data_IF_265252406641
#
_entry.id   IF_265252406641
#
_cell.length_a   1.000
_cell.length_b   1.000
_cell.length_c   1.000
_cell.angle_alpha   90.00
_cell.angle_beta   90.00
_cell.angle_gamma   90.00
#
_symmetry.space_group_name_H-M   'P 1'
#
loop_
_entity.id
_entity.type
_entity.pdbx_description
1 polymer ?
#
# COMPACT_ATOMS: atom_id res chain seq x y z
N UNK A 1 -7.78 3.88 1.79
CA UNK A 1 -8.71 4.20 2.39
C UNK A 1 -8.83 5.40 2.76
N UNK A 2 -9.85 5.69 3.79
CA UNK A 2 -10.66 7.21 3.88
C UNK A 2 -11.04 7.00 5.18
N UNK A 3 -10.84 7.93 6.26
CA UNK A 3 -11.86 8.01 7.91
C UNK A 3 -13.13 8.64 7.18
N UNK A 4 -13.93 8.94 8.00
CA UNK A 4 -14.80 9.88 7.96
C UNK A 4 -14.80 11.17 8.26
N UNK A 5 -13.21 11.78 8.36
CA UNK A 5 -12.74 12.81 8.61
C UNK A 5 -11.77 13.69 7.67
N UNK A 6 -11.70 12.54 6.31
CA UNK A 6 -11.42 12.18 4.94
C UNK A 6 -9.10 12.42 4.85
N UNK A 7 -9.02 11.44 6.59
CA UNK A 7 -7.73 11.46 6.22
C UNK A 7 -7.65 9.70 6.32
N UNK A 8 -6.20 10.02 5.56
CA UNK A 8 -6.28 8.28 4.94
C UNK A 8 -5.46 7.44 6.36
N UNK A 9 -6.12 5.58 5.68
CA UNK A 9 -6.20 4.77 6.34
C UNK A 9 -5.16 3.96 5.44
N UNK A 10 -3.93 3.04 5.84
CA UNK A 10 -3.76 1.85 5.06
C UNK A 10 -4.33 1.16 6.02
N UNK A 11 -4.56 -0.06 5.40
CA UNK A 11 -5.54 -1.42 5.58
C UNK A 11 -5.01 -2.57 4.95
N UNK A 12 -4.79 -3.34 5.16
CA UNK A 12 -4.12 -5.17 4.98
C UNK A 12 -2.71 -5.11 5.17
N UNK A 13 -2.68 -5.61 5.87
CA UNK A 13 -1.23 -5.73 6.29
C UNK A 13 -0.73 -7.03 6.20
N UNK A 14 -1.35 -8.16 5.39
CA UNK A 14 -1.08 -8.83 4.70
C UNK A 14 0.49 -9.21 4.44
N UNK A 15 0.84 -8.63 3.72
CA UNK A 15 2.19 -8.77 2.78
C UNK A 15 3.25 -8.04 3.49
N UNK A 16 2.99 -7.60 4.73
CA UNK A 16 4.07 -6.99 5.86
C UNK A 16 5.30 -7.72 6.06
N UNK A 17 6.63 -7.84 5.99
CA UNK A 17 7.62 -7.99 6.97
C UNK A 17 8.37 -7.59 7.85
N UNK A 18 8.70 -8.27 9.12
CA UNK A 18 8.78 -7.77 10.10
C UNK A 18 10.51 -7.77 10.03
N UNK A 19 11.11 -6.97 10.81
CA UNK A 19 13.04 -7.49 11.30
C UNK A 19 13.42 -7.36 9.63
N UNK A 20 13.05 -6.44 8.63
CA UNK A 20 13.42 -5.64 7.83
C UNK A 20 14.45 -4.40 8.40
N UNK A 21 15.24 -4.34 8.57
CA UNK A 21 16.62 -3.17 9.03
C UNK A 21 17.19 -2.44 7.88
N UNK A 22 18.13 -1.34 7.70
CA UNK A 22 19.14 -1.33 7.15
C UNK A 22 19.95 -2.07 6.65
N UNK A 23 19.83 -2.49 5.19
CA UNK A 23 20.23 -3.01 4.65
C UNK A 23 20.05 -4.39 4.42
N UNK A 24 18.98 -4.95 5.45
CA UNK A 24 17.93 -6.28 5.22
C UNK A 24 17.56 -6.55 3.57
N UNK A 25 17.82 -8.03 3.37
CA UNK A 25 16.68 -8.49 2.53
C UNK A 25 15.54 -9.16 1.91
N UNK A 26 14.71 -9.34 1.42
CA UNK A 26 13.81 -10.29 0.73
C UNK A 26 13.70 -10.71 -0.28
N UNK A 27 12.69 -11.91 -0.29
CA UNK A 27 13.22 -12.68 -1.67
C UNK A 27 11.63 -13.09 -2.10
N UNK A 28 10.52 -13.13 -1.02
CA UNK A 28 9.45 -13.25 -1.59
C UNK A 28 8.65 -12.99 -2.82
N UNK A 29 8.29 -13.05 -3.63
CA UNK A 29 7.80 -12.65 -4.76
C UNK A 29 6.20 -12.59 -4.34
N UNK A 30 5.74 -11.32 -4.07
CA UNK A 30 4.53 -10.87 -3.80
C UNK A 30 3.92 -9.50 -4.26
N UNK A 31 2.86 -9.33 -4.28
CA UNK A 31 2.13 -7.86 -4.39
C UNK A 31 0.82 -8.24 -5.83
N UNK A 32 1.00 -7.13 -6.26
CA UNK A 32 -0.31 -6.75 -7.34
C UNK A 32 0.58 -6.22 -8.68
N UNK A 33 0.15 -7.12 -9.52
CA UNK A 33 1.46 -7.28 -11.17
C UNK A 33 1.96 -5.51 -11.17
N UNK A 34 0.60 -4.56 -11.27
CA UNK A 34 1.09 -3.83 -11.94
C UNK A 34 2.08 -2.45 -10.68
N UNK A 35 1.81 -2.84 -9.42
CA UNK A 35 2.44 -2.40 -8.30
C UNK A 35 3.96 -2.94 -8.19
N UNK A 36 4.39 -3.76 -8.39
CA UNK A 36 5.88 -4.71 -8.14
C UNK A 36 6.85 -3.70 -9.02
N UNK A 37 8.00 -3.72 -8.29
CA UNK A 37 9.42 -2.68 -8.33
C UNK A 37 10.25 -3.96 -9.25
N UNK A 38 10.78 -3.17 -10.35
CA UNK A 38 11.82 -3.80 -10.92
C UNK A 38 12.47 -4.96 -10.49
N UNK A 39 13.24 -4.72 -9.04
CA UNK A 39 14.19 -5.87 -8.73
C UNK A 39 13.43 -6.77 -7.88
N UNK A 40 12.06 -6.82 -7.75
CA UNK A 40 11.27 -7.75 -7.38
C UNK A 40 11.04 -8.58 -8.44
N UNK A 41 10.74 -8.02 -9.96
CA UNK A 41 10.58 -8.78 -10.65
C UNK A 41 11.95 -9.97 -11.28
N UNK A 42 12.65 -9.17 -11.08
CA UNK A 42 14.43 -9.58 -11.52
C UNK A 42 14.49 -10.80 -10.39
N UNK A 43 13.82 -11.26 -9.57
CA UNK A 43 14.03 -12.27 -8.54
C UNK A 43 15.00 -12.15 -7.74
N UNK A 44 15.52 -10.99 -7.55
CA UNK A 44 16.40 -10.69 -6.94
C UNK A 44 16.04 -9.90 -5.45
N UNK A 45 17.45 -9.96 -4.36
CA UNK A 45 16.98 -9.69 -3.34
C UNK A 45 16.88 -8.19 -3.13
N UNK A 46 15.74 -8.36 -2.43
CA UNK A 46 15.22 -6.49 -2.22
C UNK A 46 15.17 -6.50 -0.89
N UNK A 47 14.86 -4.37 -0.88
CA UNK A 47 14.79 -3.84 0.65
C UNK A 47 13.75 -3.71 0.69
N UNK A 48 13.22 -2.35 1.53
CA UNK A 48 12.15 -1.59 2.02
C UNK A 48 12.46 -0.67 0.38
N UNK A 49 13.39 -0.26 -0.49
CA UNK A 49 13.12 0.69 -1.27
C UNK A 49 11.66 0.67 -2.33
N UNK A 50 11.06 -1.03 -2.07
CA UNK A 50 10.03 -1.32 -3.17
C UNK A 50 8.72 -0.45 -2.60
N UNK A 51 8.78 -0.10 -1.16
CA UNK A 51 7.36 0.81 -0.70
C UNK A 51 7.52 2.00 -1.58
N UNK A 52 8.96 2.85 -1.79
CA UNK A 52 8.93 4.18 -2.27
C UNK A 52 8.99 3.78 -3.98
N UNK A 53 8.75 2.36 -4.67
CA UNK A 53 8.05 2.43 -6.23
C UNK A 53 6.65 2.09 -6.08
N UNK A 54 6.06 1.75 -4.51
CA UNK A 54 4.81 1.95 -4.82
C UNK A 54 4.58 3.17 -4.45
N UNK A 55 4.60 3.98 -3.53
CA UNK A 55 4.28 5.40 -3.23
C UNK A 55 4.44 5.99 -5.07
N UNK A 56 5.01 5.70 -5.39
CA UNK A 56 5.47 6.34 -6.91
C UNK A 56 4.57 6.09 -7.53
N UNK A 57 4.02 4.90 -7.81
CA UNK A 57 2.62 4.22 -8.70
C UNK A 57 1.58 4.79 -8.51
N UNK A 58 1.22 4.65 -7.12
CA UNK A 58 0.01 5.55 -6.51
C UNK A 58 -0.15 6.70 -6.93
N UNK A 59 1.24 7.60 -6.51
CA UNK A 59 0.90 9.26 -6.70
C UNK A 59 1.11 9.65 -8.32
N UNK A 60 2.08 8.42 -9.18
CA UNK A 60 1.26 8.47 -10.59
C UNK A 60 0.00 8.34 -10.74
N UNK A 61 -0.98 7.39 -10.10
CA UNK A 61 -2.26 7.45 -10.63
C UNK A 61 -2.52 8.55 -10.13
N UNK A 62 -3.02 9.05 -8.91
CA UNK A 62 -3.59 10.09 -8.16
C UNK A 62 -3.46 11.39 -9.22
N UNK A 63 -2.28 11.58 -9.59
CA UNK A 63 -1.79 12.88 -10.41
C UNK A 63 -2.31 12.57 -12.25
N UNK A 64 -2.51 11.62 -13.03
CA UNK A 64 -2.48 11.59 -14.14
C UNK A 64 -3.53 10.23 -14.00
N UNK A 65 -4.08 9.67 -13.83
CA UNK A 65 -5.43 9.43 -14.18
C UNK A 65 -5.12 7.68 -14.84
N UNK A 66 -4.17 7.50 -14.34
CA UNK A 66 -3.37 6.51 -15.28
C UNK A 66 -2.28 5.49 -14.58
N UNK A 67 -2.40 4.21 -14.71
CA UNK A 67 -0.71 3.46 -14.26
C UNK A 67 0.13 4.08 -15.44
N UNK A 68 1.51 4.04 -14.48
CA UNK A 68 2.63 4.48 -15.07
C UNK A 68 2.71 3.20 -15.89
N UNK A 69 2.39 2.21 -15.91
CA UNK A 69 3.09 0.95 -16.73
C UNK A 69 1.55 -0.18 -16.77
N UNK A 70 1.38 0.17 -18.20
CA UNK A 70 -0.06 -1.07 -18.45
C UNK A 70 -0.38 -1.99 -19.15
N UNK A 71 -0.39 -3.28 -19.21
CA UNK A 71 -0.78 -4.30 -19.93
C UNK A 71 -1.61 -5.37 -19.60
N UNK A 72 -2.16 -6.07 -20.55
CA UNK A 72 -3.12 -7.07 -19.80
C UNK A 72 -2.45 -8.45 -19.85
N UNK A 73 -1.32 -8.63 -20.94
CA UNK A 73 -0.04 -9.65 -20.66
C UNK A 73 0.38 -8.78 -19.50
N UNK A 74 0.73 -10.23 -18.78
CA UNK A 74 1.68 -9.97 -17.20
C UNK A 74 3.06 -9.71 -17.91
N UNK A 75 3.36 -10.92 -18.92
CA UNK A 75 4.86 -10.77 -19.40
C UNK A 75 5.26 -9.38 -20.54
N UNK A 76 4.24 -8.56 -20.97
CA UNK A 76 4.46 -7.33 -21.44
C UNK A 76 4.66 -6.61 -20.00
N UNK A 77 3.67 -6.62 -19.70
CA UNK A 77 3.52 -5.25 -18.08
C UNK A 77 4.92 -5.52 -17.77
N UNK A 78 5.42 -6.59 -17.27
CA UNK A 78 6.77 -7.03 -16.55
C UNK A 78 7.91 -5.92 -17.45
N UNK A 79 7.97 -6.51 -18.63
CA UNK A 79 8.55 -6.22 -19.75
C UNK A 79 8.90 -3.91 -19.53
N UNK A 80 7.67 -3.72 -19.84
CA UNK A 80 7.03 -2.54 -19.54
C UNK A 80 8.10 -2.07 -18.13
N UNK A 81 7.74 -2.45 -16.91
CA UNK A 81 8.05 -1.93 -15.74
C UNK A 81 9.94 -2.12 -15.69
N UNK A 82 10.41 -3.01 -16.29
CA UNK A 82 11.86 -3.48 -16.39
C UNK A 82 12.28 -2.28 -17.29
N UNK A 83 11.97 -2.24 -18.53
CA UNK A 83 13.11 -1.62 -19.86
C UNK A 83 12.49 -0.47 -19.58
N UNK A 84 11.04 0.07 -20.17
CA UNK A 84 9.98 1.19 -20.40
C UNK A 84 10.55 2.76 -19.81
N UNK A 85 11.07 3.35 -20.35
CA UNK A 85 11.05 4.93 -19.26
C UNK A 85 9.65 5.58 -19.09
N UNK A 86 9.57 6.31 -18.01
CA UNK A 86 8.03 6.23 -17.28
C UNK A 86 7.97 8.02 -18.26
N UNK A 87 6.43 7.96 -18.68
CA UNK A 87 5.83 9.16 -19.67
C UNK A 87 5.12 9.95 -19.15
N UNK A 88 5.26 11.36 -18.63
CA UNK A 88 5.06 12.76 -18.17
C UNK A 88 3.43 13.00 -19.05
N UNK A 89 2.59 13.05 -18.85
CA UNK A 89 1.47 14.23 -19.15
C UNK A 89 2.32 15.67 -19.11
N UNK A 90 1.89 16.60 -20.38
CA UNK A 90 2.50 17.62 -20.33
C UNK A 90 1.89 18.61 -19.44
N UNK A 91 0.49 18.36 -18.82
CA UNK A 91 0.39 19.17 -17.84
C UNK A 91 0.32 18.74 -16.00
N UNK A 92 1.64 18.03 -16.25
CA UNK A 92 2.08 17.82 -14.46
C UNK A 92 3.08 18.52 -14.79
N UNK A 93 3.09 19.29 -13.49
CA UNK A 93 3.85 20.31 -12.98
C UNK A 93 5.28 20.04 -13.06
N UNK A 94 6.43 20.57 -13.20
CA UNK A 94 8.09 20.27 -12.36
C UNK A 94 8.15 19.59 -11.50
N UNK A 95 8.04 19.97 -10.18
CA UNK A 95 7.74 19.70 -8.88
C UNK A 95 7.44 18.06 -8.85
N UNK A 96 6.44 17.86 -9.92
CA UNK A 96 5.36 16.84 -9.40
C UNK A 96 5.97 15.88 -10.30
N UNK A 97 6.68 15.97 -11.41
CA UNK A 97 8.00 15.02 -12.46
C UNK A 97 8.91 14.74 -11.45
N UNK A 98 9.68 15.88 -11.09
CA UNK A 98 11.11 15.79 -10.53
C UNK A 98 10.59 14.50 -9.28
N UNK A 99 9.41 14.59 -8.36
CA UNK A 99 9.45 13.63 -7.81
C UNK A 99 9.11 11.93 -8.06
N UNK A 100 7.87 12.11 -9.25
CA UNK A 100 7.74 10.63 -9.73
C UNK A 100 8.87 10.42 -10.06
N UNK A 101 9.65 10.96 -11.11
CA UNK A 101 11.27 10.10 -11.50
C UNK A 101 12.31 9.84 -10.91
N UNK A 102 12.30 10.51 -9.50
CA UNK A 102 13.18 9.84 -8.40
C UNK A 102 12.18 8.80 -7.76
N UNK A 103 10.86 8.85 -7.84
CA UNK A 103 10.14 7.56 -7.02
C UNK A 103 10.24 6.18 -8.05
N UNK A 104 10.49 6.61 -8.97
CA UNK A 104 10.14 5.48 -10.10
C UNK A 104 11.60 5.06 -11.22
N UNK A 105 12.28 5.41 -10.43
CA UNK A 105 14.09 5.06 -10.83
C UNK A 105 13.71 3.67 -10.61
N UNK A 106 14.39 2.78 -11.89
CA UNK A 106 14.26 1.01 -11.53
C UNK A 106 15.48 0.79 -10.73
N UNK A 107 16.72 1.44 -10.77
CA UNK A 107 17.66 1.30 -9.73
C UNK A 107 17.27 1.64 -8.50
N UNK A 108 17.28 0.67 -7.32
CA UNK A 108 16.48 0.97 -6.14
C UNK A 108 17.28 1.98 -5.34
N UNK A 109 18.86 2.08 -6.12
CA UNK A 109 19.89 2.51 -5.00
C UNK A 109 19.78 4.11 -5.28
N UNK A 110 18.85 4.27 -6.52
CA UNK A 110 19.03 5.63 -7.04
C UNK A 110 17.27 5.98 -6.71
N UNK A 111 17.06 5.34 -6.26
CA UNK A 111 15.32 5.89 -5.90
C UNK A 111 15.16 6.92 -4.74
N UNK A 112 14.73 7.95 -4.88
CA UNK A 112 14.10 8.27 -3.78
C UNK A 112 13.47 7.56 -2.85
N UNK A 113 14.02 7.92 -1.29
CA UNK A 113 13.94 7.39 -0.55
C UNK A 113 14.92 6.01 -0.30
N UNK A 114 15.44 5.28 -1.10
CA UNK A 114 16.30 4.24 -1.50
C UNK A 114 17.64 3.97 -0.68
N UNK A 115 18.34 5.66 0.02
CA UNK A 115 19.03 5.74 0.63
C UNK A 115 19.18 5.43 1.97
N UNK A 116 19.97 5.98 2.81
CA UNK A 116 20.28 5.95 4.57
C UNK A 116 18.99 6.66 5.07
N UNK A 117 18.34 7.58 4.30
CA UNK A 117 17.84 8.70 5.35
C UNK A 117 16.16 8.36 4.79
N UNK A 118 15.87 7.63 4.41
CA UNK A 118 14.88 6.80 3.54
C UNK A 118 13.64 7.61 3.05
N UNK A 119 12.17 7.73 4.00
CA UNK A 119 11.53 8.71 4.34
C UNK A 119 11.58 9.96 4.61
N UNK A 120 13.25 10.14 5.14
CA UNK A 120 13.11 11.86 5.48
C UNK A 120 13.72 12.13 4.07
N UNK A 121 14.33 11.60 2.76
CA UNK A 121 14.82 11.77 1.80
C UNK A 121 13.44 12.17 0.75
N UNK A 122 12.03 12.01 1.53
CA UNK A 122 11.42 12.05 0.28
C UNK A 122 10.20 13.26 0.67
N UNK A 123 10.45 13.23 2.47
CA UNK A 123 10.01 14.20 2.95
C UNK A 123 9.90 15.79 2.79
N UNK A 124 12.02 15.91 2.12
CA UNK A 124 12.71 17.17 2.25
C UNK A 124 12.07 17.78 0.60
N UNK A 125 11.57 16.63 -0.17
CA UNK A 125 11.54 16.71 -1.29
C UNK A 125 10.78 18.18 -2.02
N UNK A 126 10.82 18.83 -3.07
CA UNK A 126 10.72 20.32 -3.23
C UNK A 126 8.55 19.78 -2.94
N UNK A 127 8.66 19.28 -4.09
CA UNK A 127 6.83 18.92 -4.23
C UNK A 127 6.18 18.54 -3.20
N UNK A 128 6.57 18.37 -1.73
CA UNK A 128 5.93 18.73 -0.49
C UNK A 128 6.69 19.98 0.49
N UNK A 129 7.31 21.33 -0.16
CA UNK A 129 7.58 22.50 0.50
C UNK A 129 6.74 22.99 1.17
N UNK A 130 5.44 22.58 0.98
CA UNK A 130 4.49 23.28 1.56
C UNK A 130 3.77 22.50 2.82
N UNK A 131 4.29 21.54 2.59
CA UNK A 131 3.59 20.13 3.70
C UNK A 131 4.89 20.62 5.20
N UNK A 132 3.94 20.47 6.59
CA UNK A 132 4.22 20.64 7.54
C UNK A 132 4.01 19.16 8.52
N UNK A 133 5.23 18.67 8.26
CA UNK A 133 4.85 16.92 8.67
C UNK A 133 4.58 16.76 10.02
N UNK A 134 4.90 17.62 10.81
CA UNK A 134 4.23 17.70 12.46
C UNK A 134 2.88 17.96 12.31
N UNK A 135 1.99 18.94 11.27
CA UNK A 135 0.69 18.68 11.31
C UNK A 135 0.47 17.74 10.60
N UNK A 136 0.78 17.12 9.76
CA UNK A 136 0.29 15.71 9.33
C UNK A 136 0.04 15.09 10.30
N UNK A 137 1.03 14.31 11.01
CA UNK A 137 1.24 13.60 12.00
C UNK A 137 -0.27 13.96 13.62
N UNK A 138 -0.29 15.25 13.49
CA UNK A 138 -0.95 15.39 14.43
C UNK A 138 -2.41 16.08 13.69
N UNK A 139 -2.89 15.24 12.67
CA UNK A 139 -4.10 15.74 12.04
C UNK A 139 -5.12 16.85 11.49
N UNK A 140 -3.75 17.74 11.80
CA UNK A 140 -4.11 19.12 11.63
C UNK A 140 -4.59 19.97 10.05
N UNK A 141 -3.88 19.26 9.33
CA UNK A 141 -4.36 19.42 8.07
C UNK A 141 -5.53 19.15 7.55
N UNK A 142 -6.09 20.04 7.13
CA UNK A 142 -7.94 19.84 7.00
C UNK A 142 -7.57 18.97 5.21
N UNK A 143 -8.00 17.74 5.76
CA UNK A 143 -8.07 17.14 4.22
C UNK A 143 -9.25 17.84 3.02
N UNK A 144 -8.56 17.63 1.53
CA UNK A 144 -9.51 18.21 0.35
C UNK A 144 -10.59 17.44 0.18
N UNK A 145 -10.96 16.60 0.53
CA UNK A 145 -12.14 15.78 0.69
C UNK A 145 -13.00 15.53 2.06
N UNK A 146 -13.94 15.90 2.51
CA UNK A 146 -14.46 15.39 3.23
C UNK A 146 -15.68 14.52 3.33
N UNK A 147 -15.46 12.47 3.27
CA UNK A 147 -16.75 11.86 2.86
C UNK A 147 -17.68 12.63 3.69
N UNK A 148 -18.95 12.41 3.06
CA UNK A 148 -20.12 12.96 3.39
C UNK A 148 -21.25 11.76 4.26
N UNK A 149 -20.78 10.90 5.35
CA UNK A 149 -21.64 10.10 5.65
C UNK A 149 -23.00 10.48 6.36
N UNK A 150 -23.57 9.92 6.42
CA UNK A 150 -25.13 10.76 7.31
C UNK A 150 -25.42 9.41 8.79
N UNK A 151 -24.42 8.57 8.80
CA UNK A 151 -24.35 7.88 9.95
C UNK A 151 -23.42 6.74 10.09
N UNK A 152 -22.97 6.24 11.61
CA UNK A 152 -22.03 5.08 11.59
C UNK A 152 -21.69 3.96 10.69
N UNK A 153 -23.29 3.56 9.94
CA UNK A 153 -23.56 2.10 9.35
C UNK A 153 -23.41 3.18 7.89
N UNK A 154 -23.36 4.44 7.10
CA UNK A 154 -23.57 4.58 5.88
C UNK A 154 -22.55 4.05 4.88
N UNK A 155 -22.53 3.12 3.96
CA UNK A 155 -21.93 2.44 3.30
C UNK A 155 -21.81 3.00 1.56
N UNK A 156 -22.25 4.09 1.51
CA UNK A 156 -22.59 5.04 0.16
C UNK A 156 -21.24 5.11 -0.68
N UNK A 157 -19.96 5.02 -0.08
CA UNK A 157 -18.31 4.88 -0.67
C UNK A 157 -18.07 3.40 -0.92
N UNK A 158 -18.61 2.43 -0.89
CA UNK A 158 -18.66 1.32 -0.88
C UNK A 158 -19.18 0.90 -2.17
N UNK A 159 -18.92 -0.18 -2.88
CA UNK A 159 -19.35 -1.14 -4.38
C UNK A 159 -21.02 -1.69 -4.00
N UNK A 160 -21.80 -1.27 -4.28
CA UNK A 160 -23.17 -1.90 -4.30
C UNK A 160 -22.92 -3.30 -4.49
N UNK A 161 -21.86 -4.22 -5.79
CA UNK A 161 -21.61 -5.21 -5.48
C UNK A 161 -21.05 -6.15 -4.07
N UNK A 162 -20.97 -5.92 -3.45
CA UNK A 162 -20.29 -5.96 -1.95
C UNK A 162 -21.60 -5.80 -0.64
N UNK A 163 -22.58 -4.46 -0.97
CA UNK A 163 -22.79 -4.04 -0.20
C UNK A 163 -24.20 -4.64 -0.33
N UNK A 164 -24.94 -5.37 -1.68
CA UNK A 164 -26.14 -5.66 -1.66
C UNK A 164 -25.83 -7.63 -1.49
N UNK A 165 -25.10 -7.73 -0.95
CA UNK A 165 -24.46 -9.65 -0.82
C UNK A 165 -25.19 -9.64 0.35
N UNK A 166 -26.02 -10.45 0.71
CA UNK A 166 -26.55 -11.33 1.75
C UNK A 166 -25.94 -11.58 2.97
N UNK A 167 -25.42 -11.07 4.51
CA UNK A 167 -24.66 -11.63 5.40
C UNK A 167 -25.16 -12.75 5.76
N UNK A 168 -24.35 -14.13 5.61
CA UNK A 168 -24.65 -15.14 6.08
C UNK A 168 -23.32 -15.58 6.77
N UNK A 169 -23.37 -15.51 8.24
CA UNK A 169 -22.33 -16.19 8.71
C UNK A 169 -22.33 -17.67 8.94
N UNK A 170 -21.34 -18.66 8.40
CA UNK A 170 -21.46 -20.01 8.77
C UNK A 170 -21.61 -20.70 10.36
N UNK A 171 -22.04 -20.81 10.67
CA UNK A 171 -22.12 -21.06 12.07
C UNK A 171 -20.83 -22.08 11.94
N UNK A 172 -20.43 -22.24 13.03
CA UNK A 172 -19.03 -23.54 13.14
C UNK A 172 -20.27 -24.39 13.32
N UNK A 173 -19.24 -25.54 12.43
CA UNK A 173 -19.53 -26.87 12.51
C UNK A 173 -20.16 -27.50 14.03
N UNK A 174 -21.47 -27.77 13.86
CA UNK A 174 -21.71 -28.88 15.19
C UNK A 174 -20.95 -29.93 15.31
N UNK A 175 -20.10 -30.59 14.28
CA UNK A 175 -19.63 -31.95 14.50
C UNK A 175 -18.67 -31.56 15.13
N UNK A 176 -18.06 -30.68 15.52
CA UNK A 176 -16.93 -30.45 16.72
C UNK A 176 -17.45 -30.75 18.34
N UNK A 177 -18.41 -30.84 18.13
CA UNK A 177 -18.90 -31.22 20.02
C UNK A 177 -19.40 -32.78 20.53
N UNK A 178 -18.73 -33.68 19.35
CA UNK A 178 -18.52 -35.42 19.78
C UNK A 178 -17.49 -35.47 19.09
N UNK A 179 -16.53 -35.64 20.75
CA UNK A 179 -15.07 -36.18 20.18
C UNK A 179 -14.84 -37.10 19.72
N UNK A 180 -13.55 -37.22 18.86
CA UNK A 180 -12.91 -37.95 18.29
C UNK A 180 -12.13 -37.58 16.98
N UNK A 181 -12.75 -36.05 16.19
CA UNK A 181 -11.22 -35.98 15.50
C UNK A 181 -9.90 -35.50 16.00
N UNK A 182 -9.25 -36.06 15.69
CA UNK A 182 -7.64 -35.84 16.14
C UNK A 182 -7.48 -35.09 16.94
N UNK A 183 -6.26 -34.88 17.68
CA UNK A 183 -6.09 -33.49 18.51
C UNK A 183 -5.19 -32.89 17.73
N UNK A 184 -4.33 -33.19 16.66
CA UNK A 184 -3.59 -32.59 16.03
C UNK A 184 -4.24 -31.29 14.53
N UNK A 185 -5.47 -31.73 14.10
CA UNK A 185 -6.32 -30.13 13.95
C UNK A 185 -6.48 -29.03 14.09
N UNK A 186 -6.81 -29.23 16.08
CA UNK A 186 -6.74 -27.94 16.70
C UNK A 186 -5.43 -27.24 17.07
N UNK A 187 -4.76 -26.41 15.24
CA UNK A 187 -4.20 -25.75 15.62
C UNK A 187 -4.72 -24.19 16.53
N UNK A 188 -4.03 -24.36 17.03
CA UNK A 188 -4.00 -23.27 18.10
C UNK A 188 -3.18 -22.51 17.82
N UNK A 189 -3.93 -21.29 17.16
CA UNK A 189 -3.11 -20.17 16.71
C UNK A 189 -2.49 -19.08 18.04
N UNK A 190 -1.50 -19.29 17.93
CA UNK A 190 -0.84 -18.22 18.75
C UNK A 190 -0.80 -16.79 18.30
N UNK A 191 -1.07 -16.22 19.96
CA UNK A 191 -1.27 -14.60 18.92
C UNK A 191 -2.66 -14.17 18.81
N UNK A 192 -3.69 -15.06 18.58
CA UNK A 192 -4.77 -14.88 17.95
C UNK A 192 -5.85 -14.34 18.90
N UNK A 193 -5.16 -14.71 20.17
CA UNK A 193 -6.56 -13.38 21.33
C UNK A 193 -6.02 -12.09 21.78
N UNK A 194 -6.15 -10.97 21.47
CA UNK A 194 -5.53 -9.93 21.47
C UNK A 194 -6.65 -8.51 21.76
N UNK A 195 -6.74 -8.27 22.39
CA UNK A 195 -7.66 -6.75 22.75
C UNK A 195 -6.71 -5.74 23.03
N UNK A 196 -6.48 -4.29 22.61
CA UNK A 196 -6.06 -3.33 22.74
C UNK A 196 -6.35 -2.48 23.78
N UNK A 197 -5.24 -1.90 24.75
CA UNK A 197 -5.58 -1.39 25.77
C UNK A 197 -5.81 0.01 25.61
N UNK A 198 -7.57 0.43 26.28
CA UNK A 198 -7.88 1.74 25.68
C UNK A 198 -7.16 2.96 26.44
N UNK A 199 -6.48 3.30 25.63
CA UNK A 199 -5.57 4.79 26.02
C UNK A 199 -6.93 5.66 26.45
N UNK A 200 -7.02 5.95 28.12
CA UNK A 200 -7.20 7.21 28.43
C UNK A 200 -6.77 8.85 27.92
#
# INVERSE_FOLDING_TARGET
>A
MLDKDGHIKITDFGLCKEGISDGATMKTFCGTPEYLAPEVLEDNDYGRAVDWWGLGVVMYEMMCGRLPFYNQDHERLFELILMEEIRFPRTLGPEAKSLLAGLLKKDPKQRLGGGPSDAKEVMEHRFFLSINWQDVVQRKLLPPFKPQVTSEVDTRYFDDEFTAQSITITPPDRYDSLGSLELDQRTHFPQFSYSASIRE
#
